data_IF_247756483279
#
_entry.id   IF_247756483279
#
_cell.length_a   1.000
_cell.length_b   1.000
_cell.length_c   1.000
_cell.angle_alpha   90.00
_cell.angle_beta   90.00
_cell.angle_gamma   90.00
#
_symmetry.space_group_name_H-M   'P 1'
#
loop_
_entity.id
_entity.type
_entity.pdbx_description
1 polymer ?
#
# COMPACT_ATOMS: atom_id res chain seq x y z
N UNK A 1 14.18 -28.10 0.72
CA UNK A 1 13.73 -26.72 1.09
C UNK A 1 14.91 -26.13 0.98
N UNK A 2 15.19 -24.72 0.28
CA UNK A 2 16.15 -23.94 0.29
C UNK A 2 16.29 -23.38 2.02
N UNK A 3 17.04 -23.43 2.57
CA UNK A 3 16.64 -22.69 4.26
C UNK A 3 16.68 -20.72 4.08
N UNK A 4 15.78 -20.65 4.47
CA UNK A 4 15.57 -18.94 4.55
C UNK A 4 16.85 -18.79 5.40
N UNK A 5 17.01 -17.43 4.95
CA UNK A 5 18.29 -16.87 5.81
C UNK A 5 17.54 -16.11 6.92
N UNK A 6 18.73 -15.81 7.88
CA UNK A 6 18.31 -15.31 9.52
C UNK A 6 18.07 -13.62 8.47
N UNK A 7 18.75 -13.23 7.61
CA UNK A 7 18.14 -11.78 7.35
C UNK A 7 16.40 -11.82 6.89
N UNK A 8 16.20 -12.95 5.95
CA UNK A 8 14.85 -12.67 5.56
C UNK A 8 14.05 -13.08 6.89
N UNK A 9 13.71 -13.92 7.75
CA UNK A 9 13.23 -14.33 9.04
C UNK A 9 13.60 -13.03 9.58
N UNK A 10 14.72 -11.82 9.91
CA UNK A 10 14.15 -10.69 10.79
C UNK A 10 13.45 -9.69 9.42
N UNK A 11 13.03 -9.67 8.28
CA UNK A 11 12.43 -9.00 7.49
C UNK A 11 11.06 -9.08 7.80
N UNK A 12 10.61 -10.18 7.10
CA UNK A 12 9.66 -10.68 7.24
C UNK A 12 8.81 -10.83 8.46
N UNK A 13 9.53 -11.35 10.30
CA UNK A 13 8.96 -10.76 11.16
C UNK A 13 8.66 -9.12 11.51
N UNK A 14 10.09 -8.30 11.29
CA UNK A 14 9.70 -7.27 10.81
C UNK A 14 8.08 -6.16 10.54
N UNK A 15 7.86 -6.70 9.12
CA UNK A 15 6.79 -6.36 8.37
C UNK A 15 5.87 -6.87 9.25
N UNK A 16 5.73 -7.98 10.11
CA UNK A 16 4.30 -8.39 10.69
C UNK A 16 4.44 -7.63 11.61
N UNK A 17 4.92 -7.19 12.98
CA UNK A 17 5.42 -6.50 13.84
C UNK A 17 5.30 -5.07 14.06
N UNK A 18 5.89 -4.24 12.76
CA UNK A 18 5.59 -3.13 12.31
C UNK A 18 4.45 -3.00 11.61
N UNK A 19 3.60 -3.18 11.29
CA UNK A 19 2.08 -3.27 10.39
C UNK A 19 1.21 -3.65 11.57
N UNK A 20 1.79 -4.69 12.38
CA UNK A 20 0.60 -4.87 13.80
C UNK A 20 0.76 -3.60 14.49
N UNK A 21 2.05 -3.14 15.31
CA UNK A 21 1.82 -2.19 16.31
C UNK A 21 2.63 -1.18 16.00
N UNK A 22 2.82 -0.70 14.96
CA UNK A 22 3.87 0.73 14.70
C UNK A 22 5.20 0.18 14.68
N UNK A 23 5.79 1.24 14.17
CA UNK A 23 7.27 1.53 14.17
C UNK A 23 7.94 1.08 15.58
N UNK A 24 7.75 2.34 16.38
CA UNK A 24 8.24 3.28 17.26
C UNK A 24 7.75 1.83 18.54
N UNK A 25 6.67 1.40 18.76
CA UNK A 25 6.26 0.37 19.61
C UNK A 25 7.26 -1.04 19.50
N UNK A 26 7.94 -1.12 18.48
CA UNK A 26 8.95 -2.65 18.32
C UNK A 26 9.97 -2.37 18.39
N UNK A 27 10.79 -3.15 19.83
CA UNK A 27 12.24 -3.10 19.74
C UNK A 27 12.81 -3.63 18.87
N UNK A 28 14.10 -4.16 18.97
CA UNK A 28 15.13 -4.68 17.83
C UNK A 28 14.70 -5.74 18.75
N UNK A 29 14.57 -6.10 19.78
CA UNK A 29 14.49 -7.35 20.60
C UNK A 29 13.40 -8.21 19.99
N UNK A 30 12.08 -7.37 20.39
CA UNK A 30 10.61 -8.06 19.97
C UNK A 30 10.93 -8.25 18.38
N UNK A 31 11.63 -8.24 17.43
CA UNK A 31 11.48 -8.73 16.18
C UNK A 31 12.28 -9.86 16.02
N UNK A 32 13.76 -9.94 16.74
CA UNK A 32 14.57 -10.72 16.94
C UNK A 32 13.81 -11.91 17.54
N UNK A 33 13.23 -11.77 18.37
CA UNK A 33 12.32 -12.85 19.22
C UNK A 33 11.36 -13.17 18.71
N UNK A 34 10.44 -12.53 17.55
CA UNK A 34 9.51 -12.81 16.86
C UNK A 34 9.96 -13.81 15.54
N UNK A 35 11.31 -13.78 14.81
CA UNK A 35 12.00 -13.83 14.15
C UNK A 35 12.66 -15.56 14.67
N UNK A 36 12.65 -15.63 16.01
CA UNK A 36 13.23 -16.88 16.34
C UNK A 36 15.08 -16.65 16.37
N UNK A 37 15.83 -15.51 16.32
CA UNK A 37 16.87 -15.66 16.05
C UNK A 37 17.45 -15.23 17.43
N UNK A 38 18.74 -15.00 17.87
CA UNK A 38 19.73 -14.31 18.58
C UNK A 38 19.70 -12.22 18.32
N UNK A 39 19.47 -12.11 19.39
CA UNK A 39 19.27 -10.63 19.21
C UNK A 39 20.51 -9.58 18.36
N UNK A 40 21.89 -10.50 18.66
CA UNK A 40 22.79 -10.06 17.97
C UNK A 40 22.85 -10.15 16.59
N UNK A 41 22.14 -10.99 16.21
CA UNK A 41 21.96 -11.20 14.57
C UNK A 41 22.02 -10.33 13.69
N UNK A 42 20.96 -9.43 14.09
CA UNK A 42 20.27 -8.39 13.84
C UNK A 42 21.29 -7.65 13.18
N UNK A 43 22.11 -7.22 13.97
CA UNK A 43 23.65 -6.24 13.97
C UNK A 43 24.41 -6.86 12.45
N UNK A 44 24.61 -8.10 12.18
CA UNK A 44 25.02 -8.43 11.15
C UNK A 44 24.65 -8.30 9.79
N UNK A 45 23.06 -8.29 9.90
CA UNK A 45 22.65 -7.73 8.57
C UNK A 45 22.11 -6.22 8.18
N UNK A 46 21.52 -5.25 9.45
CA UNK A 46 21.22 -4.13 9.68
C UNK A 46 21.67 -3.22 10.78
N UNK A 47 22.48 -2.10 9.96
CA UNK A 47 23.21 -1.27 10.69
C UNK A 47 22.44 -0.82 11.89
N UNK A 48 20.98 -0.39 11.88
CA UNK A 48 20.19 -0.09 12.53
C UNK A 48 18.49 -0.16 12.08
N UNK A 49 17.54 0.12 13.45
CA UNK A 49 15.92 -0.07 13.27
C UNK A 49 15.51 0.15 12.00
N UNK A 50 16.24 1.64 11.72
CA UNK A 50 15.71 2.70 10.48
C UNK A 50 16.09 1.95 9.33
N UNK A 51 17.39 1.34 9.13
CA UNK A 51 17.78 0.64 8.25
C UNK A 51 16.76 -0.45 7.76
N UNK A 52 16.39 -1.32 8.86
CA UNK A 52 15.85 -2.59 8.11
C UNK A 52 14.01 -2.11 8.23
N UNK A 53 13.70 -0.70 8.16
CA UNK A 53 12.45 -0.71 8.04
C UNK A 53 12.37 0.51 6.70
N UNK A 54 13.24 0.84 6.47
CA UNK A 54 13.52 0.93 5.02
C UNK A 54 13.08 -0.28 3.98
N UNK A 55 13.88 -1.11 4.52
CA UNK A 55 13.75 -2.18 4.04
C UNK A 55 12.63 -3.02 3.66
N UNK A 56 11.67 -3.08 5.21
CA UNK A 56 10.38 -3.55 5.26
C UNK A 56 9.16 -2.80 4.47
N UNK A 57 9.53 -1.03 4.18
CA UNK A 57 8.78 -0.57 3.56
C UNK A 57 8.89 -1.04 1.87
N UNK A 58 9.88 -1.40 1.29
CA UNK A 58 10.26 -1.94 0.10
C UNK A 58 9.69 -2.78 -0.03
N UNK A 59 9.56 -4.07 0.82
CA UNK A 59 9.43 -5.61 0.64
C UNK A 59 7.35 -5.39 0.88
N UNK A 60 7.49 -4.62 1.46
CA UNK A 60 5.98 -4.51 1.67
C UNK A 60 5.33 -3.65 0.03
N UNK A 61 6.07 -2.65 -0.71
CA UNK A 61 5.80 -1.99 -1.74
C UNK A 61 5.59 -3.49 -3.03
N UNK A 62 6.65 -4.27 -2.68
CA UNK A 62 6.87 -5.59 -3.78
C UNK A 62 5.85 -6.47 -3.63
N UNK A 63 5.22 -6.76 -2.41
CA UNK A 63 4.63 -7.88 -2.35
C UNK A 63 2.85 -6.91 -2.31
N UNK A 64 2.98 -5.64 -2.74
CA UNK A 64 1.44 -5.00 -3.05
C UNK A 64 0.69 -5.43 -4.33
N UNK A 65 -0.43 -5.38 -3.87
CA UNK A 65 -1.91 -5.88 -5.51
C UNK A 65 -1.90 -4.87 -6.05
N UNK A 66 -1.42 -3.36 -6.35
CA UNK A 66 -0.71 -2.15 -6.85
C UNK A 66 0.20 -2.78 -8.09
N UNK A 67 1.09 -4.05 -7.74
CA UNK A 67 2.07 -4.26 -8.73
C UNK A 67 1.95 -5.71 -9.61
N UNK A 68 0.53 -5.98 -9.17
CA UNK A 68 0.26 -7.49 -9.92
C UNK A 68 -0.29 -7.16 -11.41
N UNK A 69 0.76 -7.62 -12.18
CA UNK A 69 0.25 -8.02 -13.46
C UNK A 69 -0.90 -7.89 -13.67
N UNK A 70 -1.77 -7.58 -14.92
CA UNK A 70 -2.97 -7.14 -15.13
C UNK A 70 -3.54 -8.52 -15.72
N UNK A 71 -4.47 -8.59 -15.10
CA UNK A 71 -5.07 -10.18 -15.62
C UNK A 71 -5.79 -10.31 -16.73
N UNK A 72 -5.92 -11.47 -17.86
CA UNK A 72 -6.25 -11.42 -19.14
C UNK A 72 -7.19 -11.34 -19.03
N UNK A 73 -7.97 -10.75 -19.92
CA UNK A 73 -9.88 -10.25 -20.46
C UNK A 73 -10.50 -9.52 -19.32
N UNK A 74 -9.45 -8.81 -18.20
CA UNK A 74 -10.00 -7.37 -17.45
C UNK A 74 -9.96 -6.14 -18.36
N UNK A 75 -10.78 -5.53 -18.25
CA UNK A 75 -10.95 -3.66 -18.76
C UNK A 75 -9.87 -3.36 -18.16
N UNK A 76 -9.11 -2.35 -18.46
CA UNK A 76 -8.36 -1.58 -17.85
C UNK A 76 -9.40 -0.54 -16.51
N UNK A 77 -10.29 -0.23 -16.60
CA UNK A 77 -11.13 0.08 -15.47
C UNK A 77 -11.51 -1.08 -14.51
N UNK A 78 -11.84 -2.21 -14.68
CA UNK A 78 -11.89 -3.03 -13.93
C UNK A 78 -10.73 -3.23 -13.36
N UNK A 79 -9.03 -3.29 -14.25
CA UNK A 79 -7.84 -3.34 -13.37
C UNK A 79 -7.67 -2.15 -12.68
N UNK A 80 -8.12 -1.25 -12.78
CA UNK A 80 -7.80 0.11 -11.77
C UNK A 80 -8.69 -0.40 -10.61
N UNK A 81 -10.27 -0.64 -10.66
CA UNK A 81 -10.73 -1.06 -9.36
C UNK A 81 -10.51 -2.50 -8.61
N UNK A 82 -9.92 -3.22 -9.36
CA UNK A 82 -9.25 -4.69 -8.68
C UNK A 82 -7.95 -3.88 -7.63
N UNK A 83 -7.12 -3.06 -8.13
CA UNK A 83 -6.06 -2.40 -7.72
C UNK A 83 -6.42 -2.09 -6.41
N UNK A 84 -7.68 -1.58 -6.01
CA UNK A 84 -7.65 -1.14 -5.02
C UNK A 84 -8.93 -2.07 -4.17
N UNK A 85 -9.85 -3.21 -4.51
CA UNK A 85 -10.60 -3.74 -3.91
C UNK A 85 -9.84 -5.00 -3.38
N UNK A 86 -8.61 -5.58 -3.35
CA UNK A 86 -7.34 -6.33 -3.26
C UNK A 86 -7.47 -6.08 -1.54
N UNK A 87 -7.17 -4.44 -1.54
CA UNK A 87 -6.53 -4.37 0.04
C UNK A 87 -7.61 -3.92 0.34
N UNK A 88 -8.84 -3.88 0.00
CA UNK A 88 -10.24 -3.66 0.75
C UNK A 88 -10.51 -4.70 1.58
N UNK A 89 -10.70 -6.15 1.10
CA UNK A 89 -11.20 -7.10 0.92
C UNK A 89 -10.23 -7.81 2.22
N UNK A 90 -8.65 -7.46 2.20
CA UNK A 90 -7.84 -7.73 2.90
C UNK A 90 -7.82 -6.96 4.15
N UNK A 91 -8.10 -6.12 4.27
CA UNK A 91 -8.73 -5.19 5.56
C UNK A 91 -9.79 -5.71 6.43
N UNK A 92 -10.97 -6.27 5.22
CA UNK A 92 -12.37 -6.72 5.84
C UNK A 92 -11.99 -7.61 6.35
N UNK A 93 -11.07 -8.96 5.99
CA UNK A 93 -10.45 -9.88 6.59
C UNK A 93 -10.29 -10.33 8.06
N UNK A 94 -9.57 -8.77 8.02
CA UNK A 94 -8.54 -8.71 9.42
C UNK A 94 -9.36 -7.31 10.49
N UNK A 95 -10.83 -7.57 10.50
CA UNK A 95 -11.87 -6.61 11.46
C UNK A 95 -10.84 -5.02 11.13
N UNK A 96 -10.96 -5.04 10.06
CA UNK A 96 -10.25 -3.40 9.62
C UNK A 96 -9.15 -3.22 10.68
N UNK A 97 -8.15 -3.94 11.31
CA UNK A 97 -7.64 -4.00 11.72
C UNK A 97 -6.15 -3.14 10.93
N UNK A 98 -4.99 -3.02 11.50
CA UNK A 98 -3.04 -2.49 10.75
C UNK A 98 -3.69 -1.08 10.19
N UNK A 99 -4.59 -1.31 9.10
CA UNK A 99 -4.65 0.40 7.85
C UNK A 99 -3.57 -0.55 6.93
N UNK A 100 -2.81 0.46 6.50
CA UNK A 100 -1.91 0.39 5.33
C UNK A 100 -0.33 0.67 5.75
N UNK A 101 0.57 0.13 5.64
CA UNK A 101 2.18 -0.04 6.19
C UNK A 101 2.91 1.37 5.62
N UNK A 102 2.58 2.17 4.69
CA UNK A 102 2.81 3.22 4.19
C UNK A 102 2.49 4.24 4.74
N UNK A 103 1.11 4.33 4.80
CA UNK A 103 0.76 5.77 5.64
C UNK A 103 1.02 5.31 7.17
N UNK A 104 0.83 4.34 7.75
CA UNK A 104 1.36 4.47 9.30
C UNK A 104 3.02 4.86 9.33
N UNK A 105 3.87 3.84 8.14
CA UNK A 105 4.89 4.43 8.65
C UNK A 105 5.39 5.73 8.30
N UNK A 106 4.43 6.58 7.37
CA UNK A 106 5.04 7.87 7.17
C UNK A 106 4.54 8.57 8.28
N UNK A 107 3.31 8.21 8.82
CA UNK A 107 3.42 8.98 10.08
C UNK A 107 3.84 9.06 11.19
N UNK A 108 4.59 8.00 11.49
CA UNK A 108 5.65 7.70 12.39
C UNK A 108 6.60 8.43 12.29
N UNK A 109 7.50 8.05 11.00
CA UNK A 109 9.14 8.05 10.53
C UNK A 109 9.30 9.07 9.93
N UNK A 110 8.05 10.07 9.35
CA UNK A 110 8.38 10.86 8.25
C UNK A 110 9.44 12.01 8.35
N UNK A 111 9.53 12.35 9.63
CA UNK A 111 9.96 13.05 10.08
C UNK A 111 11.25 13.04 11.40
N UNK A 112 11.44 11.79 11.45
CA UNK A 112 12.54 11.15 12.16
C UNK A 112 13.66 10.43 11.57
N UNK A 113 13.15 9.95 10.04
CA UNK A 113 13.97 8.98 9.53
C UNK A 113 13.98 9.22 7.69
N UNK A 114 14.97 10.19 7.27
CA UNK A 114 15.04 10.19 5.74
C UNK A 114 15.45 9.09 4.87
N UNK A 115 15.50 7.84 5.44
CA UNK A 115 15.45 6.98 5.09
C UNK A 115 14.43 5.64 4.98
N UNK A 116 13.79 5.96 5.61
CA UNK A 116 12.10 5.59 5.73
C UNK A 116 11.00 6.69 4.85
N UNK A 117 11.24 7.72 5.22
CA UNK A 117 10.74 9.07 4.10
C UNK A 117 10.98 8.90 2.66
N UNK A 118 12.14 8.48 2.41
CA UNK A 118 12.57 8.37 1.06
C UNK A 118 12.00 7.31 0.25
N UNK A 119 11.73 5.69 1.38
CA UNK A 119 11.50 4.23 0.31
C UNK A 119 9.77 4.81 0.58
N UNK A 120 8.63 5.66 1.66
CA UNK A 120 7.41 5.74 1.54
C UNK A 120 7.24 7.04 0.43
N UNK A 121 7.97 7.77 0.48
CA UNK A 121 7.18 8.39 -0.86
C UNK A 121 7.90 7.82 -2.12
N UNK A 122 8.85 7.14 -2.46
CA UNK A 122 8.78 6.94 -3.80
C UNK A 122 8.16 5.58 -4.48
N UNK A 123 7.34 4.90 -3.00
CA UNK A 123 6.39 3.93 -3.13
C UNK A 123 5.23 4.06 -3.49
N UNK A 124 4.49 5.40 -3.04
CA UNK A 124 3.20 6.45 -2.94
C UNK A 124 3.61 6.71 -4.19
N UNK A 125 4.70 7.10 -5.23
CA UNK A 125 5.05 7.88 -6.35
C UNK A 125 4.68 6.75 -7.13
N UNK A 126 4.95 5.57 -6.81
CA UNK A 126 5.17 4.24 -8.05
C UNK A 126 3.87 3.99 -8.37
N UNK A 127 3.29 3.90 -7.10
CA UNK A 127 1.47 3.48 -7.18
C UNK A 127 0.87 4.53 -7.80
N UNK A 128 1.04 5.98 -7.36
CA UNK A 128 0.11 7.09 -8.26
C UNK A 128 0.28 6.62 -10.02
N UNK A 129 1.86 6.43 -9.85
CA UNK A 129 2.21 6.43 -11.39
C UNK A 129 1.27 5.18 -12.09
N UNK A 130 1.39 4.07 -11.26
CA UNK A 130 0.18 3.17 -12.02
C UNK A 130 -0.68 3.13 -12.10
N UNK A 131 -1.37 3.69 -11.02
CA UNK A 131 -2.61 4.35 -11.28
C UNK A 131 -3.27 4.97 -12.56
N UNK A 132 -1.89 6.24 -12.84
CA UNK A 132 -1.89 6.75 -13.50
C UNK A 132 -1.99 6.33 -14.90
N UNK A 133 -1.32 4.96 -15.49
CA UNK A 133 -1.72 4.32 -16.62
C UNK A 133 -1.99 3.21 -16.73
N UNK A 134 -3.40 3.30 -15.74
CA UNK A 134 -4.44 2.33 -15.59
C UNK A 134 -5.38 2.98 -16.26
N UNK A 135 -5.58 4.53 -16.04
CA UNK A 135 -6.59 5.64 -16.05
C UNK A 135 -6.00 6.03 -17.59
N UNK A 136 -5.15 5.96 -18.07
CA UNK A 136 -4.33 6.43 -19.64
C UNK A 136 -5.21 5.38 -20.64
N UNK A 137 -4.98 3.51 -20.09
CA UNK A 137 -5.55 2.87 -20.24
C UNK A 137 -6.80 2.61 -20.95
N UNK A 138 -7.92 2.98 -19.70
CA UNK A 138 -9.19 3.27 -19.69
C UNK A 138 -9.67 4.03 -20.61
N UNK A 139 -8.93 6.06 -20.70
CA UNK A 139 -9.46 6.71 -21.28
C UNK A 139 -9.10 6.16 -23.02
N UNK A 140 -8.15 5.68 -23.26
CA UNK A 140 -8.00 4.84 -24.99
C UNK A 140 -8.98 4.01 -25.09
N UNK A 141 -9.14 3.12 -23.98
CA UNK A 141 -10.42 2.23 -24.57
C UNK A 141 -11.89 2.92 -24.31
N UNK A 142 -11.89 3.57 -24.43
CA UNK A 142 -13.33 4.81 -24.09
C UNK A 142 -13.94 4.65 -22.90
N UNK A 143 -13.59 4.20 -21.73
CA UNK A 143 -14.07 3.52 -20.35
C UNK A 143 -14.19 5.01 -19.27
N UNK A 144 -13.51 5.84 -19.45
CA UNK A 144 -13.57 6.70 -18.70
C UNK A 144 -13.42 8.16 -19.70
N UNK A 145 -13.81 9.40 -19.02
CA UNK A 145 -13.48 10.87 -19.63
C UNK A 145 -12.72 10.97 -19.85
N UNK A 146 -12.20 11.36 -21.31
CA UNK A 146 -11.16 11.57 -22.23
C UNK A 146 -10.25 13.02 -21.23
N UNK A 147 -11.22 14.13 -20.88
CA UNK A 147 -10.77 15.10 -20.38
C UNK A 147 -9.93 15.06 -19.14
N UNK A 148 -10.23 13.98 -18.30
CA UNK A 148 -9.30 13.81 -17.20
C UNK A 148 -7.94 14.15 -16.93
N UNK A 149 -7.35 14.39 -16.37
CA UNK A 149 -5.59 14.59 -16.33
C UNK A 149 -5.44 13.67 -15.62
N UNK A 150 -4.96 12.08 -16.39
CA UNK A 150 -4.11 10.41 -15.64
C UNK A 150 -3.40 11.01 -14.38
N UNK A 151 -2.56 11.94 -14.58
CA UNK A 151 -1.11 12.08 -13.57
C UNK A 151 -1.71 12.41 -12.00
N UNK A 152 -2.66 13.34 -12.23
CA UNK A 152 -3.47 14.41 -10.80
C UNK A 152 -4.33 13.48 -10.06
N UNK A 153 -4.91 12.53 -11.24
CA UNK A 153 -6.34 12.04 -10.70
C UNK A 153 -5.43 10.63 -10.05
N UNK A 154 -4.44 10.19 -10.51
CA UNK A 154 -3.59 8.77 -10.07
C UNK A 154 -3.18 9.27 -8.67
N UNK A 155 -2.43 10.60 -8.67
CA UNK A 155 -2.14 10.87 -7.07
C UNK A 155 -3.80 11.19 -6.02
N UNK A 156 -4.32 11.88 -6.49
CA UNK A 156 -5.37 11.89 -6.02
C UNK A 156 -6.02 10.78 -5.48
N UNK A 157 -6.58 9.59 -5.85
CA UNK A 157 -6.91 8.21 -5.65
C UNK A 157 -6.42 7.72 -5.05
N UNK A 158 -4.90 7.73 -5.31
CA UNK A 158 -3.93 7.14 -4.03
C UNK A 158 -3.94 7.75 -2.68
N UNK A 159 -4.06 9.01 -2.61
CA UNK A 159 -4.45 10.19 -1.01
C UNK A 159 -5.99 9.76 -0.67
N UNK A 160 -6.20 9.89 -1.35
CA UNK A 160 -7.69 9.81 -0.91
C UNK A 160 -7.85 8.29 -0.34
N UNK A 161 -7.73 7.26 -0.87
CA UNK A 161 -7.91 5.91 -0.44
C UNK A 161 -6.83 5.65 0.36
N UNK A 162 -5.35 6.13 0.95
CA UNK A 162 -4.79 6.18 2.02
C UNK A 162 -6.00 6.80 3.33
N UNK A 163 -6.60 8.18 2.96
CA UNK A 163 -7.26 8.67 4.02
C UNK A 163 -8.54 7.75 4.44
N UNK A 164 -9.38 6.96 3.22
CA UNK A 164 -10.45 6.30 3.36
C UNK A 164 -9.59 4.77 4.00
N UNK A 165 -8.78 4.03 3.97
CA UNK A 165 -7.76 3.12 5.07
C UNK A 165 -8.14 3.36 6.25
N UNK A 166 -7.42 5.13 6.76
CA UNK A 166 -6.97 5.39 8.19
C UNK A 166 -8.62 5.23 8.75
N UNK A 167 -9.17 6.30 8.28
CA UNK A 167 -10.86 6.09 8.59
C UNK A 167 -11.09 4.54 9.09
N UNK A 168 -10.89 4.39 8.03
CA UNK A 168 -11.65 2.17 8.24
C UNK A 168 -10.94 1.68 9.32
N UNK A 169 -9.70 1.76 9.80
CA UNK A 169 -8.79 1.57 10.74
C UNK A 169 -9.29 2.18 12.20
N UNK A 170 -9.81 3.31 12.11
CA UNK A 170 -10.26 4.23 13.38
C UNK A 170 -11.57 3.48 13.79
N UNK A 171 -12.84 3.67 12.81
CA UNK A 171 -13.66 3.28 13.07
C UNK A 171 -14.56 2.13 12.90
N UNK A 172 -13.32 1.43 12.22
CA UNK A 172 -13.62 -0.12 12.26
C UNK A 172 -14.77 -0.53 11.33
N UNK A 173 -15.02 0.10 10.75
CA UNK A 173 -15.93 -0.25 9.47
C UNK A 173 -15.99 -0.14 8.29
N UNK A 174 -16.36 -0.52 7.27
CA UNK A 174 -16.16 -0.45 5.76
C UNK A 174 -16.57 0.88 4.92
N UNK A 175 -17.57 1.76 5.83
CA UNK A 175 -17.83 3.20 4.39
C UNK A 175 -17.50 3.57 4.19
N UNK A 176 -16.25 4.70 4.96
CA UNK A 176 -14.86 5.11 3.87
C UNK A 176 -14.82 4.24 2.65
N UNK A 177 -14.32 3.00 2.50
CA UNK A 177 -13.63 2.33 1.89
C UNK A 177 -14.90 2.40 0.75
N UNK A 178 -16.21 2.19 1.16
CA UNK A 178 -17.17 2.00 -0.08
C UNK A 178 -18.06 3.50 -0.17
N UNK A 179 -17.77 4.13 0.69
CA UNK A 179 -17.65 5.63 -0.32
C UNK A 179 -16.75 6.10 -1.58
N UNK A 180 -15.44 5.54 -1.29
CA UNK A 180 -14.62 5.71 -2.23
C UNK A 180 -14.56 5.08 -3.38
N UNK A 181 -15.12 3.81 -3.38
CA UNK A 181 -15.59 3.35 -4.66
C UNK A 181 -16.93 4.00 -5.47
N UNK A 182 -17.82 4.12 -4.53
CA UNK A 182 -18.80 4.76 -5.62
C UNK A 182 -18.53 5.71 -5.84
N UNK A 183 -17.97 6.83 -5.14
CA UNK A 183 -17.69 8.18 -5.69
C UNK A 183 -16.54 8.27 -6.69
N UNK A 184 -15.55 7.61 -6.83
CA UNK A 184 -14.32 7.06 -7.77
C UNK A 184 -15.11 6.67 -9.45
N UNK A 185 -15.62 5.20 -9.11
CA UNK A 185 -15.87 4.46 -9.99
C UNK A 185 -17.67 4.66 -10.40
N UNK A 186 -18.16 5.19 -10.00
CA UNK A 186 -19.94 5.16 -9.85
C UNK A 186 -20.21 6.31 -10.48
N UNK A 187 -19.43 7.64 -10.23
CA UNK A 187 -19.43 9.03 -10.35
C UNK A 187 -18.38 9.89 -11.40
N UNK A 188 -16.92 9.66 -10.30
CA UNK A 188 -16.31 10.41 -11.20
C UNK A 188 -15.64 9.92 -12.44
N UNK A 189 -15.34 8.59 -12.36
CA UNK A 189 -14.81 7.84 -13.22
C UNK A 189 -15.71 7.85 -14.79
N UNK A 190 -17.13 7.49 -14.56
CA UNK A 190 -17.95 7.36 -15.08
C UNK A 190 -18.13 8.08 -16.55
N UNK A 191 -17.89 7.66 -17.65
CA UNK A 191 -17.98 8.04 -19.11
C UNK A 191 -19.42 8.94 -19.31
N UNK A 192 -19.91 9.71 -19.83
CA UNK A 192 -20.87 10.43 -19.95
C UNK A 192 -21.63 9.85 -20.82
N UNK A 193 -22.90 9.34 -20.34
CA UNK A 193 -23.94 8.48 -21.37
C UNK A 193 -24.30 9.03 -22.83
N UNK A 194 -23.16 8.48 -23.60
CA UNK A 194 -23.36 9.20 -25.22
C UNK A 194 -24.70 9.71 -25.32
N UNK A 195 -24.79 11.09 -25.68
CA UNK A 195 -25.69 11.81 -26.37
C UNK A 195 -25.92 11.10 -28.09
N UNK A 196 -26.70 9.67 -27.58
CA UNK A 196 -27.20 9.58 -29.20
C UNK A 196 -28.36 10.75 -29.70
#
# INVERSE_FOLDING_TARGET
>A
MPQVSVREEIVESALVEFHRRGFTACSVEDITRAAGVPKGSFYNHFKSKEDLGAEVVRRYAAASAWRAAPEPGRSPLEQLRATFRAPRDVLAGREFSRGCLFGNMGTEMADHSPAIRAEVAASLDAWSARVADLLRAAQAAGEIRAALDPDRLGRFLVNAWEGAVTRTKVVKGSAAMDDFFAVVFDELLRAPAGTS
#
